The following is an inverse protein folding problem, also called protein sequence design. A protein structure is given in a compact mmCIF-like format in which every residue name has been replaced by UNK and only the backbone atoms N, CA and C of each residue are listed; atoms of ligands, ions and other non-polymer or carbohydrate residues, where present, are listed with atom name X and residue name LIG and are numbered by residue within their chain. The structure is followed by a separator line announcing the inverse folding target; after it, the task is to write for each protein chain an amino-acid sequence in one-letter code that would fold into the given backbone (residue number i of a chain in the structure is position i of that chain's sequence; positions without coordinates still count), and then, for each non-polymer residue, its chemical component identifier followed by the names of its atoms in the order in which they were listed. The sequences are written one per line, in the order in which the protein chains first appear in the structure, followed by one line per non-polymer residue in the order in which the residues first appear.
data_IF_069716027301
#
_entry.id   IF_069716027301
#
_cell.length_a   1.000
_cell.length_b   1.000
_cell.length_c   1.000
_cell.angle_alpha   90.00
_cell.angle_beta   90.00
_cell.angle_gamma   90.00
#
_symmetry.space_group_name_H-M   'P 1'
#
loop_
_entity.id
_entity.type
_entity.pdbx_description
1 polymer ?
#
# COMPACT_ATOMS: atom_id res chain seq x y z
N UNK A 1 8.30 16.42 -17.22
CA UNK A 1 9.70 15.88 -17.62
C UNK A 1 9.35 14.99 -18.75
N UNK A 2 8.16 14.20 -18.62
CA UNK A 2 7.98 13.46 -19.52
C UNK A 2 6.39 13.48 -20.78
N UNK A 3 6.31 14.93 -20.90
CA UNK A 3 4.99 15.39 -21.79
C UNK A 3 4.21 15.01 -20.89
N UNK A 4 3.67 14.17 -19.47
CA UNK A 4 2.71 14.21 -19.04
C UNK A 4 2.33 15.48 -18.91
N UNK A 5 0.34 15.99 -18.98
CA UNK A 5 -0.09 16.77 -18.97
C UNK A 5 -0.29 17.31 -17.24
N UNK A 6 0.19 18.43 -16.75
CA UNK A 6 0.24 18.76 -15.34
C UNK A 6 -0.84 19.09 -14.60
N UNK A 7 -2.17 19.16 -15.24
CA UNK A 7 -3.13 19.13 -14.34
C UNK A 7 -3.54 17.45 -14.07
N UNK A 8 -3.46 16.82 -15.27
CA UNK A 8 -3.70 15.48 -14.67
C UNK A 8 -2.41 15.17 -13.30
N UNK A 9 -1.11 15.22 -14.00
CA UNK A 9 -0.18 15.20 -12.75
C UNK A 9 -0.26 15.60 -11.27
N UNK A 10 -0.98 16.63 -11.17
CA UNK A 10 -1.31 17.49 -10.02
C UNK A 10 -2.24 16.91 -9.29
N UNK A 11 -3.34 16.77 -10.35
CA UNK A 11 -4.62 16.24 -9.58
C UNK A 11 -4.45 14.64 -8.93
N UNK A 12 -3.71 13.86 -9.83
CA UNK A 12 -3.28 12.89 -9.30
C UNK A 12 -2.40 12.99 -7.79
N UNK A 13 -1.41 13.71 -7.76
CA UNK A 13 -0.65 14.37 -6.91
C UNK A 13 -1.90 14.64 -5.31
N UNK A 14 -2.40 16.02 -5.46
CA UNK A 14 -3.41 16.18 -4.29
C UNK A 14 -4.54 15.17 -3.94
N UNK A 15 -4.96 14.07 -4.82
CA UNK A 15 -6.05 13.19 -4.31
C UNK A 15 -5.05 12.17 -3.63
N UNK A 16 -3.67 11.71 -4.28
CA UNK A 16 -3.19 11.22 -3.15
C UNK A 16 -2.82 11.28 -1.63
N UNK A 17 -2.64 12.67 -1.49
CA UNK A 17 -2.58 13.04 -0.56
C UNK A 17 -3.38 13.11 0.76
N UNK A 18 -4.67 13.44 0.32
CA UNK A 18 -5.65 12.95 0.83
C UNK A 18 -6.08 11.49 0.76
N UNK A 19 -6.25 10.43 0.11
CA UNK A 19 -6.64 9.15 0.51
C UNK A 19 -5.80 8.58 1.38
N UNK A 20 -4.70 9.12 1.49
CA UNK A 20 -3.48 8.93 2.45
C UNK A 20 -3.69 9.06 3.92
N UNK A 21 -5.17 10.11 3.77
CA UNK A 21 -5.46 9.91 5.44
C UNK A 21 -6.73 9.24 5.94
N UNK A 22 -7.02 8.51 4.21
CA UNK A 22 -8.40 7.37 4.81
C UNK A 22 -8.16 6.29 5.41
N UNK A 23 -6.33 5.85 4.82
CA UNK A 23 -6.22 4.52 5.04
C UNK A 23 -5.24 4.72 5.91
N UNK A 24 -5.43 3.15 6.96
CA UNK A 24 -4.95 3.00 8.47
C UNK A 24 -3.15 2.88 8.08
N UNK A 25 -2.04 3.58 8.59
CA UNK A 25 -2.71 4.20 10.17
C UNK A 25 -3.02 5.61 10.14
N UNK A 26 -4.23 5.96 10.11
CA UNK A 26 -5.40 7.38 10.02
C UNK A 26 -5.18 7.92 11.52
N UNK A 27 -4.77 9.37 11.43
CA UNK A 27 -4.97 10.36 12.84
C UNK A 27 -6.26 10.65 13.13
N UNK A 28 -6.72 10.94 12.26
CA UNK A 28 -8.31 11.23 11.54
C UNK A 28 -9.41 10.40 12.43
N UNK A 29 -8.98 8.78 11.95
CA UNK A 29 -9.83 7.63 12.39
C UNK A 29 -9.47 7.91 13.83
N UNK A 30 -7.86 7.47 14.23
CA UNK A 30 -7.63 7.63 15.65
C UNK A 30 -8.45 8.76 16.41
N UNK A 31 -8.86 9.73 16.27
CA UNK A 31 -9.48 10.72 16.96
C UNK A 31 -10.67 10.76 17.22
N UNK A 32 -11.59 10.32 16.12
CA UNK A 32 -12.92 9.57 15.64
C UNK A 32 -12.96 8.78 16.94
N UNK A 33 -12.01 7.62 17.02
CA UNK A 33 -12.29 6.68 17.61
C UNK A 33 -12.61 7.08 19.31
N UNK A 34 -11.55 8.18 19.59
CA UNK A 34 -11.65 8.69 20.86
C UNK A 34 -12.62 9.75 21.29
N UNK A 35 -13.65 10.16 20.26
CA UNK A 35 -14.65 11.17 20.47
C UNK A 35 -16.04 10.43 20.33
N UNK A 36 -15.58 8.94 19.85
CA UNK A 36 -16.96 8.09 19.64
C UNK A 36 -16.42 7.09 20.57
N UNK A 37 -15.89 6.96 21.50
CA UNK A 37 -15.79 6.02 22.74
C UNK A 37 -15.48 4.41 22.05
N UNK A 38 -14.99 4.77 20.46
CA UNK A 38 -15.23 3.36 20.30
C UNK A 38 -13.54 3.07 19.75
N UNK A 39 -13.55 1.39 19.64
CA UNK A 39 -11.64 0.80 19.26
C UNK A 39 -11.26 1.79 18.13
N UNK A 40 -10.11 1.89 17.64
CA UNK A 40 -9.46 2.61 16.30
C UNK A 40 -9.34 1.21 16.29
N UNK A 41 -9.10 0.01 16.43
CA UNK A 41 -9.21 -0.86 15.49
C UNK A 41 -10.27 -1.03 14.75
N UNK A 42 -11.80 -1.35 15.42
CA UNK A 42 -12.94 -1.39 14.65
C UNK A 42 -12.92 0.04 13.69
N UNK A 43 -12.35 1.56 14.01
CA UNK A 43 -12.75 2.46 12.86
C UNK A 43 -12.01 2.06 11.82
N UNK A 44 -10.38 1.32 11.87
CA UNK A 44 -9.70 0.54 10.89
C UNK A 44 -10.40 -0.14 9.92
N UNK A 45 -11.11 -1.29 10.76
CA UNK A 45 -11.94 -2.04 10.29
C UNK A 45 -12.98 -1.54 9.02
N UNK A 46 -13.87 -0.65 9.79
CA UNK A 46 -15.05 -0.16 8.86
C UNK A 46 -14.35 0.70 7.66
N UNK A 47 -13.42 1.44 7.64
CA UNK A 47 -12.67 2.31 6.95
C UNK A 47 -12.06 1.94 5.92
N UNK A 48 -11.71 0.24 5.94
CA UNK A 48 -10.98 -0.91 4.77
C UNK A 48 -11.62 -0.41 3.51
N UNK A 49 -12.88 -0.95 3.45
CA UNK A 49 -14.09 -1.25 2.37
C UNK A 49 -13.98 0.36 2.12
N UNK A 50 -14.06 1.53 2.27
CA UNK A 50 -14.65 2.31 1.76
C UNK A 50 -12.97 3.16 1.42
N UNK A 51 -12.11 2.95 1.91
CA UNK A 51 -10.71 3.45 0.97
C UNK A 51 -10.55 2.24 0.03
N UNK A 52 -10.59 1.26 -0.21
CA UNK A 52 -10.52 0.15 -1.74
C UNK A 52 -11.34 0.56 -2.41
N UNK A 53 -12.41 0.98 -2.28
CA UNK A 53 -13.38 1.27 -3.36
C UNK A 53 -12.66 2.73 -3.80
N UNK A 54 -12.46 3.64 -3.13
CA UNK A 54 -11.67 5.23 -3.40
C UNK A 54 -10.91 4.50 -4.24
N UNK A 55 -9.79 4.00 -3.90
CA UNK A 55 -8.29 3.92 -4.17
C UNK A 55 -8.79 3.00 -6.00
N UNK A 56 -9.69 2.20 -5.99
CA UNK A 56 -10.41 1.37 -7.27
C UNK A 56 -10.95 2.08 -8.20
N UNK A 57 -11.75 3.06 -7.31
CA UNK A 57 -11.95 4.40 -8.89
C UNK A 57 -11.48 5.34 -8.85
N UNK A 58 -10.12 5.53 -8.43
CA UNK A 58 -9.09 6.75 -8.55
C UNK A 58 -8.23 6.02 -9.66
N UNK A 59 -7.73 4.77 -9.50
CA UNK A 59 -6.79 4.09 -10.22
C UNK A 59 -7.93 3.60 -11.74
N UNK A 60 -9.06 3.16 -11.76
CA UNK A 60 -9.82 3.06 -12.24
C UNK A 60 -10.02 4.57 -13.53
N UNK A 61 -9.98 5.44 -13.27
CA UNK A 61 -10.31 6.95 -13.62
C UNK A 61 -9.07 7.15 -14.38
N UNK A 62 -7.82 6.88 -14.02
CA UNK A 62 -5.98 7.08 -14.75
C UNK A 62 -6.45 6.21 -15.59
N UNK A 63 -6.66 4.85 -15.27
CA UNK A 63 -6.75 3.78 -16.30
C UNK A 63 -7.45 4.34 -17.71
N UNK A 64 -9.15 4.70 -17.45
CA UNK A 64 -9.33 4.94 -18.68
C UNK A 64 -9.01 6.46 -19.29
N UNK A 65 -8.46 7.19 -18.32
CA UNK A 65 -8.11 8.36 -18.70
C UNK A 65 -6.39 8.45 -19.82
N UNK A 66 -5.94 7.60 -19.44
CA UNK A 66 -4.87 6.84 -20.10
C UNK A 66 -5.20 6.21 -21.68
N UNK A 67 -6.39 5.80 -21.74
CA UNK A 67 -6.54 5.36 -22.65
C UNK A 67 -7.55 6.70 -23.66
N UNK A 68 -8.23 7.59 -23.17
CA UNK A 68 -9.21 8.16 -23.82
C UNK A 68 -8.63 9.02 -24.09
N UNK A 69 -7.57 9.42 -23.07
CA UNK A 69 -6.44 10.80 -23.84
C UNK A 69 -5.03 10.21 -23.70
N UNK A 70 -4.34 9.80 -24.39
CA UNK A 70 -3.17 8.88 -24.25
C UNK A 70 -1.77 9.80 -24.19
N UNK A 71 -2.50 10.99 -25.52
CA UNK A 71 -1.35 12.50 -25.70
C UNK A 71 -1.37 13.19 -23.96
N UNK A 72 -2.15 13.16 -22.93
CA UNK A 72 -1.87 13.71 -21.67
C UNK A 72 -1.05 12.81 -20.55
N UNK A 73 -1.18 11.53 -21.49
CA UNK A 73 -0.76 10.71 -20.36
C UNK A 73 0.81 9.65 -20.84
N UNK A 74 1.49 10.43 -21.83
CA UNK A 74 2.21 9.28 -22.40
C UNK A 74 3.15 8.74 -21.79
N UNK A 75 3.28 7.23 -22.75
CA UNK A 75 4.29 6.35 -21.73
C UNK A 75 5.61 6.52 -21.91
N UNK A 76 6.35 6.04 -20.51
CA UNK A 76 7.70 6.34 -20.39
C UNK A 76 8.54 5.79 -21.52
N UNK A 77 9.68 6.32 -22.19
CA UNK A 77 10.63 5.98 -23.22
C UNK A 77 11.17 4.79 -22.29
N UNK A 78 11.61 3.90 -23.65
CA UNK A 78 12.48 2.46 -22.98
C UNK A 78 13.57 2.71 -22.35
N UNK A 79 14.11 3.71 -22.07
CA UNK A 79 15.92 4.07 -21.45
C UNK A 79 15.09 4.49 -20.08
N UNK A 80 13.78 5.21 -19.52
CA UNK A 80 13.53 5.38 -18.23
C UNK A 80 12.60 4.33 -17.84
N UNK A 81 12.60 3.08 -18.18
CA UNK A 81 11.87 1.93 -17.88
C UNK A 81 12.63 0.79 -17.29
N UNK A 82 12.70 0.82 -16.00
CA UNK A 82 13.88 0.51 -14.70
C UNK A 82 13.10 -0.88 -14.70
N UNK A 83 11.50 -1.10 -14.66
CA UNK A 83 10.91 -2.43 -14.44
C UNK A 83 10.71 -3.15 -15.28
N UNK A 84 11.70 -3.94 -15.81
CA UNK A 84 11.71 -4.89 -16.83
C UNK A 84 12.00 -6.14 -16.03
N UNK A 85 12.73 -6.46 -14.88
CA UNK A 85 13.35 -7.34 -13.91
C UNK A 85 12.91 -7.20 -12.81
N UNK A 86 12.32 -6.63 -11.97
CA UNK A 86 11.92 -6.44 -10.99
C UNK A 86 10.38 -6.76 -10.06
N UNK A 87 9.54 -7.35 -11.26
CA UNK A 87 8.03 -7.61 -10.68
C UNK A 87 8.03 -9.16 -10.51
N UNK A 88 9.16 -9.65 -10.66
CA UNK A 88 9.05 -11.42 -10.27
C UNK A 88 9.70 -11.45 -8.92
N UNK A 89 10.47 -10.54 -8.62
CA UNK A 89 11.42 -10.46 -7.55
C UNK A 89 10.55 -9.91 -6.56
N UNK A 90 10.01 -8.56 -6.83
CA UNK A 90 8.77 -8.16 -6.14
C UNK A 90 7.81 -9.36 -5.41
N UNK A 91 7.14 -9.96 -6.16
CA UNK A 91 5.77 -11.03 -6.39
C UNK A 91 7.30 -12.28 -5.08
N UNK A 92 7.99 -12.72 -5.48
CA UNK A 92 9.02 -13.51 -4.35
C UNK A 92 8.85 -12.85 -3.22
N UNK A 93 9.38 -11.72 -3.15
CA UNK A 93 9.56 -10.57 -1.79
C UNK A 93 8.38 -10.84 -1.24
N UNK A 94 7.09 -10.73 -1.63
CA UNK A 94 5.64 -10.37 -1.37
C UNK A 94 5.47 -11.90 -0.41
N UNK A 95 5.44 -12.16 -1.52
CA UNK A 95 5.36 -14.14 -0.76
C UNK A 95 6.45 -14.63 0.00
N UNK A 96 7.53 -14.09 0.33
CA UNK A 96 8.72 -14.33 1.45
C UNK A 96 7.59 -13.92 2.70
N UNK A 97 7.43 -12.53 2.58
CA UNK A 97 7.00 -11.80 3.50
C UNK A 97 5.43 -12.46 4.17
N UNK A 98 5.16 -12.98 3.42
CA UNK A 98 3.69 -13.33 3.69
C UNK A 98 4.00 -14.58 4.41
N UNK A 99 4.98 -15.51 3.90
CA UNK A 99 5.20 -16.85 4.44
C UNK A 99 6.11 -17.32 5.55
N UNK A 100 6.99 -15.78 5.82
CA UNK A 100 7.78 -16.11 7.20
C UNK A 100 6.82 -15.40 8.35
N UNK A 101 5.89 -13.69 7.65
CA UNK A 101 4.61 -13.40 8.60
C UNK A 101 4.12 -14.36 9.30
N UNK A 102 3.19 -15.71 8.66
CA UNK A 102 2.06 -16.59 8.85
C UNK A 102 3.13 -17.76 10.11
N UNK A 103 4.25 -18.42 9.31
CA UNK A 103 5.07 -18.59 9.79
C UNK A 103 5.80 -18.49 11.60
N UNK A 104 5.72 -17.40 11.43
CA UNK A 104 6.32 -16.26 12.71
C UNK A 104 4.80 -16.66 13.66
N UNK A 105 3.47 -16.30 12.93
CA UNK A 105 2.62 -16.14 13.77
C UNK A 105 2.35 -17.50 14.07
N UNK A 106 2.30 -18.69 13.69
CA UNK A 106 1.77 -20.30 13.56
C UNK A 106 3.01 -20.48 15.10
N UNK A 107 4.18 -20.17 14.68
CA UNK A 107 5.25 -20.46 16.08
C UNK A 107 4.71 -19.87 17.13
N UNK A 108 4.40 -18.56 17.05
CA UNK A 108 4.76 -17.72 18.62
C UNK A 108 3.08 -17.97 18.98
N UNK A 109 2.60 -18.17 18.12
CA UNK A 109 0.15 -18.47 18.77
C UNK A 109 0.43 -19.22 19.75
N UNK A 110 1.38 -20.19 19.87
CA UNK A 110 0.81 -20.86 21.16
C UNK A 110 1.49 -20.20 22.39
N UNK A 111 2.84 -19.55 22.47
CA UNK A 111 3.53 -19.17 23.59
C UNK A 111 3.23 -17.77 24.03
N UNK A 112 2.67 -17.10 22.88
CA UNK A 112 2.39 -15.75 23.21
C UNK A 112 0.93 -15.01 22.91
N UNK A 113 -0.23 -16.01 22.70
CA UNK A 113 -1.52 -15.45 22.02
C UNK A 113 -2.16 -14.52 21.37
N UNK A 114 -2.58 -13.92 22.12
CA UNK A 114 -3.11 -12.71 21.19
C UNK A 114 -1.82 -11.43 20.26
N UNK A 115 -0.87 -11.58 21.64
CA UNK A 115 0.69 -10.87 20.88
C UNK A 115 1.00 -11.22 19.46
N UNK A 116 1.09 -12.39 19.03
CA UNK A 116 1.63 -13.29 17.42
C UNK A 116 1.36 -12.84 16.50
N UNK A 117 0.39 -12.51 16.35
CA UNK A 117 -0.40 -11.60 15.12
C UNK A 117 1.05 -10.51 14.77
N UNK A 118 1.35 -9.38 15.67
CA UNK A 118 1.84 -8.31 15.51
C UNK A 118 3.08 -8.51 15.60
N UNK A 119 3.79 -9.88 16.40
CA UNK A 119 5.25 -9.88 16.48
C UNK A 119 5.59 -10.78 14.94
N UNK A 120 4.55 -11.57 14.24
CA UNK A 120 4.82 -12.42 13.22
C UNK A 120 5.07 -11.68 11.99
N UNK A 121 4.24 -10.44 12.00
CA UNK A 121 4.04 -9.52 11.00
C UNK A 121 5.20 -8.78 11.05
N UNK A 122 5.67 -8.27 12.40
CA UNK A 122 6.93 -7.67 12.55
C UNK A 122 8.16 -8.27 12.35
N UNK A 123 8.46 -9.62 12.56
CA UNK A 123 9.20 -10.52 11.94
C UNK A 123 9.18 -10.46 10.35
N UNK A 124 8.37 -10.54 9.62
CA UNK A 124 8.19 -10.87 8.23
C UNK A 124 8.69 -9.49 7.35
N UNK A 125 8.41 -8.24 7.79
CA UNK A 125 8.79 -6.95 7.76
C UNK A 125 10.39 -6.98 7.83
N UNK A 126 10.64 -6.81 9.69
CA UNK A 126 12.49 -6.81 9.31
C UNK A 126 12.85 -7.94 8.46
N UNK A 127 12.29 -9.45 7.78
CA UNK A 127 13.19 -9.97 6.95
C UNK A 127 13.37 -9.30 5.52
N UNK A 128 12.06 -9.10 5.40
CA UNK A 128 11.93 -7.84 3.83
C UNK A 128 13.16 -7.17 3.67
N UNK A 129 13.08 -6.52 5.00
CA UNK A 129 13.74 -4.95 5.09
C UNK A 129 15.45 -5.44 4.66
N UNK A 130 15.84 -6.57 6.11
CA UNK A 130 16.95 -7.01 5.52
C UNK A 130 17.24 -7.42 4.52
N UNK A 131 16.74 -8.46 3.43
CA UNK A 131 16.73 -8.51 2.22
C UNK A 131 16.56 -7.44 1.51
N UNK A 132 16.51 -6.51 1.56
CA UNK A 132 16.49 -5.16 0.57
C UNK A 132 17.45 -4.72 0.69
N UNK A 133 18.07 -4.39 1.90
CA UNK A 133 19.72 -4.06 1.88
C UNK A 133 20.31 -4.56 1.37
N UNK A 134 20.61 -6.19 1.61
CA UNK A 134 21.78 -7.01 1.19
C UNK A 134 21.52 -7.16 -0.37
N UNK A 135 20.16 -6.72 -1.13
CA UNK A 135 20.31 -7.19 -2.25
C UNK A 135 20.75 -5.51 -2.95
N UNK A 136 21.12 -4.38 -2.19
CA UNK A 136 22.11 -3.47 -2.77
C UNK A 136 23.28 -3.32 -2.83
#
# INVERSE_FOLDING_TARGET
RYGYDRRVASGVIAASGTLAQIIPPSLVLIVLADQLGRSVGDMYAGALIPGLVLTGLYTMYILIMSIVRPKSMPALPLEARTLGHGVLSLLFAVLAAVVVSYAAYRYLAPSQGQNADILGATIGVILIYVVAIADQ
#
